data_IF_291410121667
#
_entry.id   IF_291410121667
#
_cell.length_a   1.000
_cell.length_b   1.000
_cell.length_c   1.000
_cell.angle_alpha   90.00
_cell.angle_beta   90.00
_cell.angle_gamma   90.00
#
_symmetry.space_group_name_H-M   'P 1'
#
loop_
_entity.id
_entity.type
_entity.pdbx_description
1 polymer ?
#
# COMPACT_ATOMS: atom_id res chain seq x y z
N UNK A 1 13.10 -8.84 -6.58
CA UNK A 1 12.00 -8.36 -6.33
C UNK A 1 11.47 -7.07 -7.49
N UNK A 2 11.06 -6.51 -8.18
CA UNK A 2 10.76 -5.33 -8.88
C UNK A 2 9.23 -4.80 -8.53
N UNK A 3 9.60 -3.98 -7.74
CA UNK A 3 8.46 -3.01 -7.49
C UNK A 3 8.35 -1.70 -8.86
N UNK A 4 7.02 -1.59 -9.40
CA UNK A 4 6.51 -0.56 -10.51
C UNK A 4 5.37 0.22 -10.19
N UNK A 5 5.37 1.33 -10.01
CA UNK A 5 4.46 2.11 -8.64
C UNK A 5 4.00 3.27 -10.44
N UNK A 6 2.27 3.25 -10.23
CA UNK A 6 2.55 3.72 -11.48
C UNK A 6 1.46 5.44 -10.94
N UNK A 7 1.44 6.00 -11.38
CA UNK A 7 0.48 7.53 -10.76
C UNK A 7 -0.98 7.58 -11.30
N UNK A 8 -2.02 7.48 -10.84
CA UNK A 8 -3.23 8.05 -11.65
C UNK A 8 -4.08 8.96 -11.17
N UNK A 9 -4.81 9.43 -12.05
CA UNK A 9 -5.97 10.02 -11.76
C UNK A 9 -7.68 9.99 -11.82
N UNK A 10 -7.75 9.07 -11.21
CA UNK A 10 -9.07 8.53 -10.80
C UNK A 10 -10.45 8.84 -10.00
N UNK A 11 -10.13 10.24 -9.83
CA UNK A 11 -11.28 11.21 -9.20
C UNK A 11 -11.26 11.09 -7.75
N UNK A 12 -11.91 11.84 -6.52
CA UNK A 12 -12.22 12.08 -5.88
C UNK A 12 -12.78 10.63 -5.23
N UNK A 13 -11.95 9.76 -4.42
CA UNK A 13 -13.08 7.98 -4.50
C UNK A 13 -13.36 8.73 -2.36
N UNK A 14 -14.37 7.77 -2.08
CA UNK A 14 -14.68 8.15 -1.06
C UNK A 14 -14.77 6.95 0.56
N UNK A 15 -13.70 5.52 -0.44
CA UNK A 15 -13.56 4.31 0.19
C UNK A 15 -12.23 3.77 -0.11
N UNK A 16 -11.80 2.86 0.14
CA UNK A 16 -10.23 2.15 -0.50
C UNK A 16 -9.95 1.54 -1.71
N UNK A 17 -10.58 2.68 -2.03
CA UNK A 17 -10.02 2.31 -4.07
C UNK A 17 -9.27 3.14 -4.57
N UNK A 18 -8.10 3.91 -3.38
CA UNK A 18 -7.17 4.63 -3.81
C UNK A 18 -6.03 4.19 -4.57
N UNK A 19 -6.17 2.78 -4.39
CA UNK A 19 -4.89 1.76 -4.66
C UNK A 19 -5.46 0.46 -5.29
N UNK A 20 -4.46 -0.09 -6.09
CA UNK A 20 -5.02 -1.34 -6.43
C UNK A 20 -3.21 -1.79 -7.28
N UNK A 21 -3.38 -2.94 -6.14
CA UNK A 21 -1.64 -3.73 -6.69
C UNK A 21 -1.81 -5.23 -7.15
N UNK A 22 -1.17 -5.54 -7.93
CA UNK A 22 -0.93 -6.70 -9.09
C UNK A 22 0.07 -7.34 -8.95
N UNK A 23 0.26 -8.22 -7.78
CA UNK A 23 1.58 -9.16 -8.44
C UNK A 23 1.51 -10.24 -9.09
N UNK A 24 2.88 -10.11 -10.53
CA UNK A 24 3.13 -10.98 -11.52
C UNK A 24 3.71 -12.22 -10.90
N UNK A 25 4.03 -13.21 -10.74
CA UNK A 25 4.46 -13.76 -10.25
C UNK A 25 5.91 -14.52 -11.27
N UNK A 26 5.16 -14.75 -12.52
CA UNK A 26 5.84 -15.36 -13.82
C UNK A 26 7.35 -13.78 -14.10
N UNK A 27 6.97 -13.05 -13.68
CA UNK A 27 7.76 -11.80 -13.83
C UNK A 27 8.58 -11.32 -12.77
N UNK A 28 8.07 -11.92 -11.47
CA UNK A 28 8.46 -11.31 -10.47
C UNK A 28 8.37 -9.88 -10.14
N UNK A 29 7.11 -9.14 -10.68
CA UNK A 29 6.95 -8.47 -10.38
C UNK A 29 5.54 -7.52 -9.33
N UNK A 30 5.46 -6.41 -8.64
CA UNK A 30 4.54 -5.72 -8.52
C UNK A 30 4.72 -4.84 -9.07
N UNK A 31 2.71 -4.48 -9.19
CA UNK A 31 2.48 -3.00 -10.26
C UNK A 31 1.52 -2.58 -8.96
N UNK A 32 2.12 -1.12 -8.85
CA UNK A 32 1.16 -0.53 -7.80
C UNK A 32 0.18 0.55 -8.11
N UNK A 33 -0.85 0.61 -8.39
CA UNK A 33 -1.42 1.74 -9.48
C UNK A 33 -1.92 2.45 -7.93
N UNK A 34 -1.60 3.88 -8.04
CA UNK A 34 -1.58 4.61 -6.93
C UNK A 34 -2.44 5.98 -7.16
N UNK A 35 -3.81 6.58 -6.76
CA UNK A 35 -4.59 7.56 -7.25
C UNK A 35 -4.16 9.06 -6.17
N UNK A 36 -3.72 9.64 -7.51
CA UNK A 36 -3.00 10.94 -6.66
C UNK A 36 -4.03 12.07 -6.32
N UNK A 37 -4.94 12.01 -6.87
CA UNK A 37 -6.38 12.72 -6.11
C UNK A 37 -7.31 12.21 -4.98
N UNK A 38 -6.01 12.04 -4.17
CA UNK A 38 -6.93 11.96 -2.60
C UNK A 38 -5.84 12.75 -1.52
N UNK A 39 -6.17 12.44 -0.33
CA UNK A 39 -5.43 13.21 0.96
C UNK A 39 -3.80 12.58 0.87
N UNK A 40 -2.82 13.68 1.33
CA UNK A 40 -1.60 13.07 1.35
C UNK A 40 -1.28 12.26 2.14
N UNK A 41 -1.91 11.88 3.04
CA UNK A 41 -2.36 10.89 4.56
C UNK A 41 -2.80 9.75 3.78
N UNK A 42 -3.93 9.86 3.32
CA UNK A 42 -4.56 8.15 2.48
C UNK A 42 -3.21 8.05 1.72
N UNK A 43 -2.73 8.60 0.62
CA UNK A 43 -1.63 8.53 -0.19
C UNK A 43 -0.90 7.39 0.11
N UNK A 44 -0.43 8.25 1.44
CA UNK A 44 0.56 7.84 2.15
C UNK A 44 0.66 6.56 2.77
N UNK A 45 -0.46 5.94 2.94
CA UNK A 45 -1.11 4.88 3.88
C UNK A 45 -1.17 3.79 2.76
N UNK A 46 -1.89 4.21 1.56
CA UNK A 46 -2.12 3.27 0.73
C UNK A 46 -0.50 2.51 0.51
N UNK A 47 0.51 3.28 0.20
CA UNK A 47 1.44 3.19 -0.45
C UNK A 47 2.49 2.49 0.52
N UNK A 48 2.05 2.46 1.70
CA UNK A 48 2.90 1.86 2.90
C UNK A 48 2.57 0.66 2.81
N UNK A 49 0.78 0.55 3.25
CA UNK A 49 0.37 -0.74 2.92
C UNK A 49 0.19 -1.85 2.08
N UNK A 50 0.23 -0.83 0.60
CA UNK A 50 0.95 -2.14 -0.34
C UNK A 50 1.95 -2.56 -0.48
N UNK A 51 2.69 -1.42 -0.25
CA UNK A 51 4.21 -1.92 -0.26
C UNK A 51 4.29 -3.34 0.92
N UNK A 52 3.92 -2.80 1.81
CA UNK A 52 4.17 -4.22 2.89
C UNK A 52 3.22 -5.58 2.14
N UNK A 53 2.58 -5.69 1.52
CA UNK A 53 2.31 -6.86 0.50
C UNK A 53 3.58 -7.14 -0.51
N UNK A 54 4.26 -6.60 -0.92
CA UNK A 54 4.92 -7.01 -1.69
C UNK A 54 6.81 -7.94 -0.84
N UNK A 55 6.54 -7.25 0.26
CA UNK A 55 7.62 -7.59 1.16
C UNK A 55 7.11 -9.20 2.22
N UNK A 56 6.31 -8.59 2.20
CA UNK A 56 4.90 -9.80 3.18
C UNK A 56 4.41 -11.15 2.32
N UNK A 57 4.45 -11.52 1.21
CA UNK A 57 4.39 -12.18 0.07
C UNK A 57 3.81 -13.26 0.52
N UNK A 58 4.65 -13.88 1.54
CA UNK A 58 3.99 -15.30 1.94
C UNK A 58 3.14 -15.13 3.26
N UNK A 59 2.24 -14.14 4.01
CA UNK A 59 1.49 -13.93 4.62
C UNK A 59 0.04 -13.62 3.53
N UNK A 60 -0.96 -14.30 3.49
CA UNK A 60 -2.08 -14.23 3.28
C UNK A 60 -3.76 -14.05 3.89
N UNK A 61 -4.45 -13.77 3.01
CA UNK A 61 -5.92 -13.48 3.94
C UNK A 61 -5.70 -12.22 4.82
N UNK A 62 -6.25 -12.30 6.17
CA UNK A 62 -6.69 -11.58 6.74
C UNK A 62 -5.01 -11.16 7.85
N UNK A 63 -4.64 -11.87 7.74
CA UNK A 63 -3.07 -12.14 8.08
C UNK A 63 -2.22 -10.78 7.64
N UNK A 64 -2.00 -11.37 6.14
CA UNK A 64 -1.54 -10.04 5.46
C UNK A 64 -2.01 -8.72 5.49
N UNK A 65 -3.43 -8.55 5.24
CA UNK A 65 -3.97 -7.51 5.49
C UNK A 65 -3.58 -6.28 6.84
N UNK A 66 -3.64 -7.56 7.72
CA UNK A 66 -3.30 -6.62 9.22
C UNK A 66 -2.30 -6.16 10.01
N UNK A 67 -0.99 -7.22 8.96
CA UNK A 67 0.11 -6.83 8.66
C UNK A 67 0.31 -5.67 8.04
N UNK A 68 -0.28 -5.12 6.82
CA UNK A 68 -0.21 -4.16 6.13
C UNK A 68 -0.53 -3.28 7.16
N UNK A 69 -1.75 -3.26 7.57
CA UNK A 69 -2.05 -1.69 8.25
C UNK A 69 -1.06 -1.52 9.73
N UNK A 70 -0.61 -2.75 10.27
CA UNK A 70 0.29 -2.66 11.62
C UNK A 70 1.46 -1.94 10.64
N UNK A 71 1.75 -2.34 9.77
CA UNK A 71 3.45 -1.66 9.45
C UNK A 71 2.73 -0.46 8.74
N UNK A 72 1.75 -0.23 7.91
CA UNK A 72 1.66 1.48 7.71
C UNK A 72 1.39 2.17 8.51
N UNK A 73 0.43 1.67 10.25
CA UNK A 73 0.75 2.84 10.97
C UNK A 73 2.56 2.96 11.68
N UNK A 74 3.01 1.76 11.75
CA UNK A 74 3.90 2.11 12.61
C UNK A 74 5.14 2.45 11.62
N UNK A 75 5.03 3.10 10.31
CA UNK A 75 6.16 3.58 9.44
C UNK A 75 5.65 5.00 9.81
N UNK A 76 4.50 5.49 9.27
CA UNK A 76 4.23 6.84 9.09
C UNK A 76 3.78 7.31 10.29
N UNK A 77 3.22 6.47 11.83
CA UNK A 77 3.75 7.44 12.54
C UNK A 77 3.77 6.87 13.69
N UNK A 78 5.52 6.63 13.97
CA UNK A 78 6.34 5.97 14.79
C UNK A 78 5.79 6.32 16.08
N UNK A 79 6.55 5.24 17.01
CA UNK A 79 5.97 5.78 18.59
C UNK A 79 6.49 6.46 19.21
N UNK A 80 7.72 6.49 18.94
CA UNK A 80 8.46 6.93 19.69
C UNK A 80 8.67 8.50 19.10
N UNK A 81 7.48 8.90 18.61
CA UNK A 81 7.37 10.17 18.36
C UNK A 81 5.35 10.64 18.15
N UNK A 82 4.52 9.95 19.33
CA UNK A 82 3.80 9.99 19.04
C UNK A 82 3.09 10.67 20.75
N UNK A 83 4.34 11.13 21.09
CA UNK A 83 4.22 11.35 22.92
C UNK A 83 4.04 12.92 22.76
#
# INVERSE_FOLDING_TARGET
MRAVIVPVMWGAKQRHENAVYIHLPDSGSTWGYLNLKTNIRDFKFWMTYELDHSLSATLESDDAENFADAFAASLLYPHELAE
#
